data_IF_597463945977
#
_entry.id   IF_597463945977
#
_cell.length_a   1.000
_cell.length_b   1.000
_cell.length_c   1.000
_cell.angle_alpha   90.00
_cell.angle_beta   90.00
_cell.angle_gamma   90.00
#
_symmetry.space_group_name_H-M   'P 1'
#
loop_
_entity.id
_entity.type
_entity.pdbx_description
1 polymer ?
#
# COMPACT_ATOMS: atom_id res chain seq x y z
N UNK A 1 38.85 13.65 -21.22
CA UNK A 1 38.83 12.63 -19.86
C UNK A 1 37.19 11.75 -19.72
N UNK A 2 37.43 10.62 -20.58
CA UNK A 2 35.90 9.60 -20.72
C UNK A 2 35.42 9.71 -19.20
N UNK A 3 34.01 9.72 -19.29
CA UNK A 3 33.07 9.35 -17.62
C UNK A 3 32.78 8.17 -17.64
N UNK A 4 33.42 7.16 -16.98
CA UNK A 4 32.90 6.16 -16.86
C UNK A 4 31.66 5.81 -16.00
N UNK A 5 30.96 5.61 -17.33
CA UNK A 5 29.26 5.72 -16.53
C UNK A 5 28.69 4.74 -15.91
N UNK A 6 29.63 3.56 -15.97
CA UNK A 6 29.43 2.43 -14.77
C UNK A 6 29.56 2.74 -13.64
N UNK A 7 30.71 3.58 -13.87
CA UNK A 7 31.30 4.11 -12.33
C UNK A 7 30.32 5.06 -11.54
N UNK A 8 29.29 6.07 -12.44
CA UNK A 8 28.08 6.94 -12.41
C UNK A 8 27.07 5.79 -11.82
N UNK A 9 26.58 5.19 -12.26
CA UNK A 9 25.73 4.11 -11.67
C UNK A 9 26.08 3.81 -10.27
N UNK A 10 27.07 2.78 -11.18
CA UNK A 10 27.57 2.91 -8.82
C UNK A 10 27.33 3.41 -7.87
N UNK A 11 28.01 4.88 -8.67
CA UNK A 11 27.99 5.51 -7.62
C UNK A 11 26.85 6.16 -7.10
N UNK A 12 25.58 6.22 -7.99
CA UNK A 12 24.36 6.57 -7.74
C UNK A 12 23.74 5.74 -6.85
N UNK A 13 23.86 4.46 -7.12
CA UNK A 13 23.18 3.04 -6.11
C UNK A 13 24.54 3.04 -4.78
N UNK A 14 24.96 3.52 -4.34
CA UNK A 14 26.22 3.55 -3.18
C UNK A 14 25.79 4.96 -2.41
N UNK A 15 25.44 5.71 -3.18
CA UNK A 15 25.34 7.42 -2.53
C UNK A 15 23.36 7.19 -1.84
N UNK A 16 23.40 6.72 -0.89
CA UNK A 16 22.04 6.73 0.02
C UNK A 16 22.19 8.32 0.78
N UNK A 17 22.40 9.14 0.24
CA UNK A 17 22.09 10.40 0.76
C UNK A 17 20.81 10.23 1.75
N UNK A 18 20.63 10.33 3.15
CA UNK A 18 19.90 11.08 3.56
C UNK A 18 19.05 12.39 3.35
N UNK A 19 18.20 12.40 2.24
CA UNK A 19 17.33 13.34 1.96
C UNK A 19 16.34 13.28 3.09
N UNK A 20 16.12 14.41 4.30
CA UNK A 20 14.72 14.28 4.94
C UNK A 20 13.71 13.60 4.08
N UNK A 21 13.39 12.82 4.64
CA UNK A 21 11.77 12.07 4.06
C UNK A 21 10.73 13.27 3.99
N UNK A 22 10.28 13.24 2.81
CA UNK A 22 9.44 14.24 2.46
C UNK A 22 7.80 13.99 3.20
N UNK A 23 7.42 14.65 3.84
CA UNK A 23 6.10 14.77 4.03
C UNK A 23 4.81 13.57 3.65
N UNK A 24 4.77 13.71 2.49
CA UNK A 24 4.43 12.66 1.93
C UNK A 24 4.82 11.28 1.19
N UNK A 25 5.81 10.99 2.13
CA UNK A 25 6.20 9.15 2.34
C UNK A 25 5.13 8.29 3.01
N UNK A 26 3.85 8.18 2.94
CA UNK A 26 3.23 6.93 3.17
C UNK A 26 3.18 6.26 2.99
N UNK A 27 3.77 4.99 3.54
CA UNK A 27 3.27 3.76 3.58
C UNK A 27 2.91 2.78 4.33
N UNK A 28 1.99 3.15 4.84
CA UNK A 28 1.33 2.09 6.01
C UNK A 28 0.51 1.37 5.08
N UNK A 29 0.00 1.49 3.69
CA UNK A 29 -0.65 0.54 2.86
C UNK A 29 0.63 -0.58 2.77
N UNK A 30 1.42 -0.83 2.36
CA UNK A 30 2.74 -1.21 2.25
C UNK A 30 3.36 -2.36 2.95
N UNK A 31 3.33 -1.39 3.96
CA UNK A 31 4.02 -1.57 5.57
C UNK A 31 2.85 -2.69 6.44
N UNK A 32 2.05 -2.28 6.05
CA UNK A 32 1.16 -2.86 7.17
C UNK A 32 -0.11 -3.47 5.94
N UNK A 33 -0.90 -3.46 5.55
CA UNK A 33 -1.59 -4.09 5.54
C UNK A 33 -1.12 -4.69 4.25
N UNK A 34 0.17 -4.50 3.39
CA UNK A 34 0.49 -5.54 2.30
C UNK A 34 2.03 -5.90 3.39
N UNK A 35 1.88 -5.97 4.35
CA UNK A 35 3.27 -6.28 4.76
C UNK A 35 3.82 -7.76 5.33
N UNK A 36 3.40 -8.59 4.13
CA UNK A 36 3.90 -10.31 4.19
C UNK A 36 4.63 -10.17 2.98
N UNK A 37 5.70 -10.87 3.43
CA UNK A 37 7.00 -10.87 2.02
C UNK A 37 6.50 -11.11 0.91
N UNK A 38 7.62 -10.19 0.08
CA UNK A 38 6.77 -9.41 -1.38
C UNK A 38 7.79 -11.34 -2.34
N UNK A 39 6.72 -10.80 -3.35
CA UNK A 39 6.97 -12.27 -4.39
C UNK A 39 7.36 -11.24 -5.84
N UNK A 40 8.25 -12.11 -6.66
CA UNK A 40 9.12 -11.25 -7.76
C UNK A 40 8.83 -12.64 -8.83
N UNK A 41 8.34 -12.07 -10.17
CA UNK A 41 8.77 -13.16 -11.13
C UNK A 41 9.20 -12.22 -12.39
N UNK A 42 9.91 -12.90 -13.43
CA UNK A 42 10.37 -12.45 -14.40
C UNK A 42 9.45 -12.72 -15.71
N UNK A 43 8.29 -13.18 -15.08
CA UNK A 43 7.13 -13.34 -16.36
C UNK A 43 6.14 -12.10 -15.97
N UNK A 44 5.30 -11.56 -16.98
CA UNK A 44 4.25 -10.42 -17.07
C UNK A 44 2.99 -10.74 -16.23
N UNK A 45 2.63 -11.89 -16.00
CA UNK A 45 2.18 -12.32 -14.63
C UNK A 45 2.23 -13.32 -13.72
N UNK A 46 1.42 -12.95 -12.32
CA UNK A 46 1.51 -13.67 -11.36
C UNK A 46 0.86 -14.88 -10.98
N UNK A 47 0.92 -15.67 -10.83
CA UNK A 47 -0.05 -16.95 -10.81
C UNK A 47 -0.53 -17.21 -9.68
N UNK A 48 -1.72 -16.73 -9.41
CA UNK A 48 -2.59 -16.56 -7.98
C UNK A 48 -3.58 -18.10 -7.91
N UNK A 49 -3.05 -18.43 -7.12
CA UNK A 49 -3.82 -19.76 -6.28
C UNK A 49 -4.93 -19.70 -5.11
N UNK A 50 -5.97 -19.64 -5.00
CA UNK A 50 -6.48 -19.56 -3.62
C UNK A 50 -7.56 -21.31 -3.29
N UNK A 51 -7.16 -21.54 -2.31
CA UNK A 51 -7.40 -22.86 -1.94
C UNK A 51 -8.58 -22.33 -1.02
N UNK A 52 -9.93 -22.53 -1.07
CA UNK A 52 -11.41 -22.58 -0.51
C UNK A 52 -11.47 -23.83 0.42
N UNK A 53 -11.90 -23.81 1.64
CA UNK A 53 -11.66 -24.85 2.23
C UNK A 53 -13.24 -24.80 3.03
N UNK A 54 -14.39 -25.46 3.01
CA UNK A 54 -15.07 -25.37 3.51
C UNK A 54 -15.23 -26.44 4.41
N UNK A 55 -15.30 -26.36 5.44
CA UNK A 55 -16.49 -27.24 6.96
C UNK A 55 -17.42 -26.95 6.99
N UNK A 56 -18.31 -28.29 6.42
CA UNK A 56 -19.19 -28.58 7.02
C UNK A 56 -19.63 -29.41 8.12
N UNK A 57 -20.61 -29.16 8.85
CA UNK A 57 -21.11 -29.87 9.84
C UNK A 57 -21.15 -31.89 9.78
N UNK A 58 -20.63 -32.47 9.56
CA UNK A 58 -21.17 -34.05 9.22
C UNK A 58 -22.10 -34.03 9.72
N UNK A 59 -22.83 -35.08 9.13
CA UNK A 59 -24.35 -35.42 9.22
C UNK A 59 -23.89 -36.89 10.23
N UNK A 60 -24.60 -37.03 11.40
CA UNK A 60 -24.97 -38.13 11.96
C UNK A 60 -25.17 -39.37 11.03
N UNK A 61 -24.38 -40.53 11.19
CA UNK A 61 -24.39 -41.70 10.57
C UNK A 61 -24.58 -42.86 11.35
N UNK A 62 -25.84 -44.22 10.57
CA UNK A 62 -26.46 -44.66 11.77
C UNK A 62 -25.18 -46.26 11.55
N UNK A 63 -25.00 -46.33 12.72
CA UNK A 63 -24.07 -47.26 12.88
C UNK A 63 -24.04 -48.76 12.41
N UNK A 64 -23.23 -49.18 11.49
CA UNK A 64 -23.88 -50.74 10.40
C UNK A 64 -23.90 -50.15 8.96
N UNK A 65 -23.77 -48.63 8.42
CA UNK A 65 -24.27 -48.51 7.47
C UNK A 65 -23.08 -47.60 6.62
N UNK A 66 -23.14 -47.94 5.48
CA UNK A 66 -21.92 -47.70 4.62
C UNK A 66 -21.54 -46.17 4.77
N UNK A 67 -19.94 -45.41 4.26
CA UNK A 67 -19.51 -44.38 5.39
C UNK A 67 -20.09 -43.33 3.98
N UNK A 68 -20.93 -42.35 4.55
CA UNK A 68 -21.22 -41.32 3.77
C UNK A 68 -19.94 -40.63 2.70
N UNK A 69 -20.04 -40.41 1.50
CA UNK A 69 -19.21 -40.02 0.69
C UNK A 69 -18.95 -38.37 0.85
N UNK A 70 -18.58 -37.78 1.89
CA UNK A 70 -18.51 -36.35 1.68
C UNK A 70 -17.93 -35.57 1.05
N UNK A 71 -17.85 -34.75 0.07
CA UNK A 71 -16.90 -33.99 -0.75
C UNK A 71 -16.40 -32.84 0.27
N UNK A 72 -15.58 -32.56 1.22
CA UNK A 72 -15.71 -31.50 1.66
C UNK A 72 -14.47 -30.45 0.41
N UNK A 73 -15.38 -29.46 -0.30
CA UNK A 73 -15.37 -28.60 -1.36
C UNK A 73 -13.66 -27.94 -1.17
N UNK A 74 -13.04 -28.65 -1.67
CA UNK A 74 -11.59 -27.57 -1.47
C UNK A 74 -11.87 -26.84 -2.97
N UNK A 75 -11.79 -25.78 -3.44
CA UNK A 75 -12.06 -25.49 -4.41
C UNK A 75 -10.88 -24.66 -5.09
N UNK A 76 -10.25 -25.28 -5.95
CA UNK A 76 -8.53 -24.49 -6.22
C UNK A 76 -9.17 -23.23 -7.24
N UNK A 77 -8.92 -22.03 -7.12
CA UNK A 77 -9.30 -21.19 -8.36
C UNK A 77 -7.62 -20.49 -8.58
N UNK A 78 -7.18 -20.53 -9.89
CA UNK A 78 -5.94 -20.15 -10.52
C UNK A 78 -6.56 -19.03 -11.09
N UNK A 79 -5.79 -17.43 -11.15
CA UNK A 79 -6.06 -16.52 -12.05
C UNK A 79 -4.75 -15.66 -12.22
N UNK A 80 -4.17 -15.58 -13.47
CA UNK A 80 -3.24 -14.65 -13.74
C UNK A 80 -3.18 -13.49 -13.61
N UNK A 81 -2.74 -12.65 -12.51
CA UNK A 81 -2.66 -11.34 -11.71
C UNK A 81 -1.63 -10.41 -12.60
N UNK A 82 -2.13 -9.48 -13.17
CA UNK A 82 -1.20 -8.41 -14.67
C UNK A 82 -0.89 -7.58 -13.32
N UNK A 83 0.04 -6.83 -13.57
CA UNK A 83 1.00 -5.95 -12.65
C UNK A 83 0.38 -4.76 -13.43
N UNK A 84 0.88 -3.44 -12.31
CA UNK A 84 0.72 -2.15 -13.10
C UNK A 84 2.26 -2.15 -13.38
N UNK A 85 2.54 -1.67 -14.30
CA UNK A 85 3.87 -1.17 -15.14
C UNK A 85 3.87 0.04 -14.99
N UNK A 86 5.20 0.93 -14.24
CA UNK A 86 5.67 2.17 -14.51
C UNK A 86 7.12 2.55 -15.03
N UNK A 87 7.25 3.43 -15.77
CA UNK A 87 8.34 3.88 -16.38
C UNK A 87 8.11 5.05 -16.34
N UNK A 88 8.92 5.59 -15.66
CA UNK A 88 8.90 7.24 -15.47
C UNK A 88 10.35 7.42 -15.88
N UNK A 89 10.92 9.10 -16.61
CA UNK A 89 12.07 9.50 -17.36
C UNK A 89 11.98 11.15 -16.98
N UNK A 90 12.72 11.57 -16.25
CA UNK A 90 13.48 12.96 -16.29
C UNK A 90 14.82 13.34 -16.86
N UNK A 91 14.87 14.54 -17.34
CA UNK A 91 16.15 15.17 -17.91
C UNK A 91 16.58 15.93 -16.99
N UNK A 92 18.05 15.30 -17.11
CA UNK A 92 18.89 16.53 -16.74
C UNK A 92 19.29 17.64 -17.34
N UNK A 93 18.84 19.07 -16.81
CA UNK A 93 19.44 20.06 -17.46
C UNK A 93 20.52 20.44 -17.27
N UNK A 94 21.52 20.51 -18.43
CA UNK A 94 22.96 20.67 -18.06
C UNK A 94 22.95 22.20 -17.83
N UNK A 95 21.87 23.50 -18.49
CA UNK A 95 22.34 24.44 -18.28
C UNK A 95 21.54 25.15 -16.56
N UNK A 96 21.15 23.89 -16.08
CA UNK A 96 21.21 23.74 -14.51
C UNK A 96 22.26 23.77 -13.81
N UNK A 97 23.01 22.20 -14.05
CA UNK A 97 24.57 21.98 -13.64
C UNK A 97 25.45 23.36 -13.74
N UNK A 98 25.38 24.24 -14.76
CA UNK A 98 26.30 25.61 -14.89
C UNK A 98 26.24 26.61 -13.82
N UNK A 99 24.45 26.46 -13.15
CA UNK A 99 24.42 27.31 -11.95
C UNK A 99 24.88 26.87 -10.60
N UNK A 100 25.19 27.16 -9.83
CA UNK A 100 25.40 27.17 -9.08
C UNK A 100 23.82 26.79 -7.78
N UNK A 101 24.48 25.43 -7.51
CA UNK A 101 23.08 24.54 -6.82
C UNK A 101 22.94 24.78 -5.07
N UNK A 102 21.87 25.03 -4.65
CA UNK A 102 20.95 25.69 -3.32
C UNK A 102 22.12 24.93 -2.09
N UNK A 103 23.00 23.75 -2.29
CA UNK A 103 23.17 23.32 -1.32
C UNK A 103 24.83 22.96 -1.19
N UNK A 104 25.47 24.04 -2.13
CA UNK A 104 26.82 24.31 -2.71
C UNK A 104 27.33 24.74 -1.80
N UNK A 105 28.58 24.79 -1.09
CA UNK A 105 29.55 25.42 -0.34
C UNK A 105 29.65 26.64 -0.97
N UNK A 106 29.64 27.54 0.33
CA UNK A 106 30.49 28.85 -0.68
C UNK A 106 31.56 28.96 -0.95
N UNK A 107 32.56 28.61 -0.03
CA UNK A 107 33.64 28.20 0.12
C UNK A 107 34.40 27.51 -1.12
N UNK A 108 33.93 26.55 -1.45
CA UNK A 108 34.89 25.28 -2.16
C UNK A 108 33.42 24.83 -3.47
N UNK A 109 33.29 25.69 -4.21
CA UNK A 109 32.60 25.57 -5.30
C UNK A 109 32.28 24.12 -6.24
N UNK A 110 31.59 23.45 -6.32
CA UNK A 110 31.27 22.19 -6.75
C UNK A 110 31.85 22.41 -8.73
N UNK A 111 32.18 21.55 -9.10
CA UNK A 111 32.03 21.35 -10.39
C UNK A 111 30.62 20.85 -11.04
N UNK A 112 30.81 21.34 -12.55
CA UNK A 112 30.08 21.12 -13.21
C UNK A 112 29.41 19.35 -12.84
N UNK A 113 30.75 18.41 -13.32
CA UNK A 113 29.92 17.36 -13.09
C UNK A 113 29.61 16.53 -12.21
N UNK A 114 30.11 17.03 -10.65
CA UNK A 114 29.54 17.23 -9.24
C UNK A 114 27.55 17.84 -9.20
N UNK A 115 27.35 18.75 -10.09
CA UNK A 115 26.32 19.08 -9.96
C UNK A 115 25.41 18.68 -10.98
N UNK A 116 26.13 17.89 -11.86
CA UNK A 116 25.23 16.89 -12.88
C UNK A 116 24.46 15.80 -11.80
N UNK A 117 25.57 15.38 -11.62
CA UNK A 117 25.59 13.95 -10.04
C UNK A 117 24.23 14.36 -9.09
N UNK A 118 25.03 15.43 -8.63
CA UNK A 118 23.44 16.03 -7.67
C UNK A 118 21.79 16.22 -8.36
N UNK A 119 22.18 16.45 -9.41
CA UNK A 119 20.87 16.83 -10.48
C UNK A 119 20.22 15.32 -10.60
N UNK A 120 21.10 14.56 -11.43
CA UNK A 120 20.86 13.14 -11.43
C UNK A 120 20.12 12.18 -9.79
N UNK A 121 20.82 12.54 -8.81
CA UNK A 121 20.50 12.15 -7.20
C UNK A 121 19.04 12.19 -6.88
N UNK A 122 18.78 13.70 -7.40
CA UNK A 122 17.20 14.47 -6.68
C UNK A 122 16.53 13.64 -7.64
N UNK A 123 16.28 13.75 -8.84
CA UNK A 123 15.87 13.66 -9.86
C UNK A 123 15.35 11.96 -9.72
N UNK A 124 16.45 10.81 -9.42
CA UNK A 124 16.35 9.51 -9.16
C UNK A 124 14.98 9.21 -8.16
N UNK A 125 15.74 10.17 -6.52
CA UNK A 125 14.60 9.91 -5.84
C UNK A 125 13.54 10.39 -5.94
N UNK A 126 13.39 11.21 -6.59
CA UNK A 126 11.65 11.79 -7.09
C UNK A 126 11.05 11.15 -7.47
N UNK A 127 11.92 10.06 -8.72
CA UNK A 127 11.02 9.21 -9.57
C UNK A 127 10.55 8.00 -8.44
N UNK A 128 11.79 7.59 -7.72
CA UNK A 128 11.25 6.26 -6.52
C UNK A 128 10.60 6.65 -5.51
N UNK A 129 10.22 8.09 -5.30
CA UNK A 129 8.92 8.94 -4.13
C UNK A 129 7.53 8.64 -5.75
N UNK A 130 8.21 9.04 -6.95
CA UNK A 130 6.85 8.43 -7.41
C UNK A 130 5.86 7.63 -6.89
N UNK A 131 6.77 6.46 -7.33
CA UNK A 131 6.67 5.00 -7.75
C UNK A 131 6.21 4.37 -6.13
N UNK A 132 6.58 4.55 -5.30
CA UNK A 132 6.30 4.79 -4.14
C UNK A 132 4.80 4.88 -3.56
N UNK A 133 4.61 6.24 -3.96
CA UNK A 133 3.00 6.55 -4.01
C UNK A 133 2.32 6.06 -5.08
N UNK A 134 2.42 5.71 -6.61
CA UNK A 134 1.92 4.94 -6.89
C UNK A 134 1.52 3.50 -6.38
N UNK A 135 2.29 2.42 -5.65
CA UNK A 135 2.45 1.55 -5.11
C UNK A 135 1.51 1.64 -3.76
N UNK A 136 1.78 2.56 -3.15
CA UNK A 136 0.39 2.65 -2.03
C UNK A 136 -0.64 3.10 -2.27
N UNK A 137 -1.23 4.06 -3.37
CA UNK A 137 -2.45 3.92 -4.13
C UNK A 137 -2.95 2.77 -4.42
N UNK A 138 -2.57 1.80 -5.47
CA UNK A 138 -2.61 0.16 -5.70
C UNK A 138 -2.68 -0.32 -4.72
N UNK A 139 -2.33 -0.67 -3.39
CA UNK A 139 -2.45 -1.25 -2.49
C UNK A 139 -4.02 -0.66 -1.80
N UNK A 140 -4.50 0.60 -1.43
CA UNK A 140 -5.04 0.78 -1.09
C UNK A 140 -6.73 0.68 -1.83
N UNK A 141 -6.77 0.82 -3.35
CA UNK A 141 -7.46 0.68 -4.23
C UNK A 141 -7.92 -0.76 -3.99
N UNK A 142 -6.97 -2.26 -4.08
CA UNK A 142 -7.17 -3.25 -3.48
C UNK A 142 -7.96 -3.62 -2.48
N UNK A 143 -7.54 -2.67 -1.60
CA UNK A 143 -7.60 -3.44 0.07
C UNK A 143 -9.20 -2.65 0.23
N UNK A 144 -9.57 -1.72 -0.35
CA UNK A 144 -10.92 -0.91 -0.74
C UNK A 144 -11.97 -1.88 -1.40
N UNK A 145 -11.61 -2.07 -2.82
CA UNK A 145 -12.53 -2.50 -3.59
C UNK A 145 -12.33 -3.84 -3.93
N UNK A 146 -11.29 -4.90 -3.37
CA UNK A 146 -11.04 -6.02 -3.80
C UNK A 146 -10.37 -6.06 -4.98
N UNK A 147 -9.74 -5.32 -5.42
CA UNK A 147 -9.42 -5.12 -6.71
C UNK A 147 -8.52 -3.55 -7.41
N UNK A 148 -7.98 -4.07 -7.92
CA UNK A 148 -6.98 -2.91 -8.91
C UNK A 148 -7.23 -2.73 -10.23
N UNK A 149 -6.76 -1.82 -10.83
CA UNK A 149 -7.06 -1.27 -12.16
C UNK A 149 -5.52 -1.38 -12.81
N UNK A 150 -5.38 -1.97 -13.71
CA UNK A 150 -3.59 -1.42 -14.20
C UNK A 150 -4.21 -0.96 -16.06
N UNK A 151 -3.33 0.11 -16.14
CA UNK A 151 -3.61 0.20 -17.96
C UNK A 151 -3.34 -0.42 -19.13
N UNK A 152 -2.65 -1.64 -18.65
CA UNK A 152 -2.50 -2.57 -19.77
C UNK A 152 -2.77 -3.96 -19.53
N UNK A 153 -3.35 -3.90 -18.03
CA UNK A 153 -3.64 -5.49 -18.06
C UNK A 153 -5.37 -5.33 -17.32
N UNK A 154 -6.31 -4.36 -17.39
CA UNK A 154 -7.65 -3.79 -16.74
C UNK A 154 -7.55 -4.00 -15.80
N UNK A 155 -8.66 -4.60 -14.98
CA UNK A 155 -9.56 -4.69 -13.85
C UNK A 155 -8.88 -5.56 -13.43
N UNK A 156 -7.70 -6.01 -12.16
CA UNK A 156 -7.29 -7.50 -11.60
C UNK A 156 -8.86 -7.31 -10.15
N UNK A 157 -9.30 -8.22 -10.38
CA UNK A 157 -10.45 -8.50 -9.03
C UNK A 157 -10.04 -9.98 -8.49
N UNK A 158 -9.88 -9.82 -7.02
CA UNK A 158 -10.11 -10.87 -6.18
C UNK A 158 -10.98 -11.30 -5.63
N UNK A 159 -11.83 -12.87 -5.57
CA UNK A 159 -13.02 -13.46 -5.10
C UNK A 159 -13.37 -13.06 -3.78
N UNK A 160 -13.40 -11.71 -3.22
CA UNK A 160 -14.05 -11.38 -2.19
C UNK A 160 -15.65 -11.69 -2.17
N UNK A 161 -15.84 -11.96 -1.14
CA UNK A 161 -17.61 -11.96 -1.08
C UNK A 161 -18.25 -10.46 -0.48
N UNK A 162 -19.08 -10.24 -1.32
CA UNK A 162 -19.65 -8.43 -1.02
C UNK A 162 -19.93 -8.19 0.58
N UNK A 163 -20.51 -9.47 1.39
CA UNK A 163 -20.51 -9.22 2.88
C UNK A 163 -19.32 -8.63 3.19
N UNK A 164 -18.05 -8.40 2.84
CA UNK A 164 -16.98 -8.16 3.40
C UNK A 164 -16.53 -7.13 3.17
N UNK A 165 -16.62 -6.76 1.92
CA UNK A 165 -16.70 -5.72 1.39
C UNK A 165 -17.22 -4.45 1.67
N UNK A 166 -18.66 -4.59 1.76
CA UNK A 166 -19.91 -4.09 2.40
C UNK A 166 -20.38 -3.88 3.76
N UNK A 167 -19.67 -3.97 4.59
CA UNK A 167 -20.18 -4.08 5.99
C UNK A 167 -20.57 -3.03 5.49
N UNK A 168 -21.93 -2.68 6.75
CA UNK A 168 -22.91 -1.60 7.25
C UNK A 168 -21.99 -0.86 8.84
N UNK A 169 -21.74 0.29 8.21
CA UNK A 169 -20.89 1.31 8.88
C UNK A 169 -21.99 2.52 9.37
N UNK A 170 -23.59 3.07 8.91
CA UNK A 170 -24.03 4.12 9.02
C UNK A 170 -24.22 4.13 10.45
N UNK A 171 -24.56 3.41 11.42
CA UNK A 171 -24.23 3.64 12.89
C UNK A 171 -22.92 3.73 13.61
N UNK A 172 -21.77 3.60 12.91
CA UNK A 172 -20.51 3.53 13.57
C UNK A 172 -19.91 4.34 14.29
N UNK A 173 -20.73 5.55 14.48
CA UNK A 173 -20.37 6.91 14.97
C UNK A 173 -21.60 7.04 16.31
N UNK A 174 -22.89 6.57 16.13
CA UNK A 174 -24.14 6.93 16.91
C UNK A 174 -23.98 5.67 18.16
N UNK A 175 -23.72 4.51 17.62
CA UNK A 175 -23.49 3.11 18.25
C UNK A 175 -22.36 2.32 17.92
N UNK A 176 -21.11 2.99 18.54
CA UNK A 176 -19.37 2.51 18.03
C UNK A 176 -19.81 1.01 18.66
N UNK A 177 -19.59 0.79 19.60
CA UNK A 177 -19.95 -0.75 20.28
C UNK A 177 -20.66 -2.08 19.77
N UNK A 178 -21.80 -1.48 19.66
CA UNK A 178 -22.93 -2.21 18.72
C UNK A 178 -22.56 -2.96 17.43
N UNK A 179 -22.63 -1.54 16.60
CA UNK A 179 -21.82 -1.68 15.58
C UNK A 179 -20.17 -2.67 14.74
N UNK A 180 -19.14 -1.92 15.93
CA UNK A 180 -18.20 -3.03 16.08
C UNK A 180 -18.23 -4.52 15.75
N UNK A 181 -19.15 -4.51 17.07
CA UNK A 181 -19.46 -5.82 17.60
C UNK A 181 -20.34 -6.41 16.68
N UNK A 182 -21.07 -6.39 15.58
CA UNK A 182 -22.05 -6.84 14.35
C UNK A 182 -20.94 -6.78 13.94
N UNK A 183 -19.85 -5.81 13.32
CA UNK A 183 -18.91 -6.39 12.39
C UNK A 183 -17.69 -7.76 12.87
N UNK A 184 -17.37 -7.74 13.86
CA UNK A 184 -16.53 -8.79 14.30
C UNK A 184 -16.98 -10.31 14.21
N UNK A 185 -18.90 -9.99 14.16
CA UNK A 185 -19.58 -11.02 14.24
C UNK A 185 -19.17 -12.02 13.17
N UNK A 186 -19.36 -11.09 12.17
CA UNK A 186 -19.54 -10.88 10.09
C UNK A 186 -17.99 -11.76 10.06
N UNK A 187 -16.91 -11.12 10.33
CA UNK A 187 -15.80 -11.43 10.05
C UNK A 187 -15.28 -12.77 11.09
N UNK A 188 -15.82 -13.37 12.45
CA UNK A 188 -15.64 -14.02 12.72
C UNK A 188 -16.36 -15.72 12.17
N UNK A 189 -17.72 -15.23 11.68
CA UNK A 189 -18.33 -16.58 10.87
C UNK A 189 -17.02 -16.51 9.37
N UNK A 190 -16.43 -16.03 9.25
CA UNK A 190 -15.36 -16.33 8.28
C UNK A 190 -14.13 -16.70 8.62
N UNK A 191 -14.14 -16.87 10.18
CA UNK A 191 -12.73 -17.26 10.69
C UNK A 191 -11.85 -16.54 11.24
N UNK A 192 -12.20 -15.43 10.78
CA UNK A 192 -10.90 -14.14 10.69
C UNK A 192 -11.88 -13.12 11.90
N UNK A 193 -10.57 -12.85 13.16
CA UNK A 193 -10.80 -12.08 14.63
C UNK A 193 -10.00 -10.53 14.05
N UNK A 194 -11.29 -10.03 14.41
CA UNK A 194 -10.98 -8.42 14.32
C UNK A 194 -10.05 -7.62 15.44
N UNK A 195 -9.11 -7.28 15.06
CA UNK A 195 -7.98 -6.87 15.81
C UNK A 195 -7.64 -4.92 15.76
N UNK A 196 -7.93 -4.60 14.49
CA UNK A 196 -7.59 -3.34 13.92
C UNK A 196 -9.12 -2.76 13.39
N UNK A 197 -9.20 -1.54 13.55
CA UNK A 197 -10.28 -0.53 12.57
C UNK A 197 -9.09 1.00 11.96
N UNK A 198 -9.20 0.80 10.94
CA UNK A 198 -8.60 2.16 10.19
C UNK A 198 -9.28 2.88 9.79
N UNK A 199 -9.89 3.89 10.07
CA UNK A 199 -11.05 5.25 9.94
C UNK A 199 -10.17 6.41 9.07
N UNK A 200 -10.68 6.85 7.92
CA UNK A 200 -10.58 8.00 7.98
C UNK A 200 -10.50 9.45 8.74
N UNK A 201 -9.48 10.74 8.72
CA UNK A 201 -9.67 11.44 10.02
C UNK A 201 -10.98 12.17 10.20
N UNK A 202 -11.42 12.60 9.36
CA UNK A 202 -12.98 13.08 9.74
C UNK A 202 -13.92 12.20 9.96
N UNK A 203 -14.06 11.03 10.20
CA UNK A 203 -14.94 10.10 10.75
C UNK A 203 -14.39 9.60 12.33
N UNK A 204 -12.93 9.50 11.85
CA UNK A 204 -12.66 9.23 13.45
C UNK A 204 -12.56 10.78 14.54
N UNK A 205 -12.26 11.91 13.76
CA UNK A 205 -12.51 12.73 14.61
C UNK A 205 -14.28 13.33 15.33
N UNK A 206 -15.07 12.29 14.06
CA UNK A 206 -16.33 12.54 14.55
C UNK A 206 -17.22 11.66 15.67
N UNK A 207 -15.90 10.42 15.03
CA UNK A 207 -16.01 9.54 16.22
C UNK A 207 -15.83 9.25 18.36
N UNK A 208 -14.41 9.92 18.02
CA UNK A 208 -14.06 10.78 19.37
C UNK A 208 -14.85 11.66 20.05
N UNK A 209 -15.60 12.48 19.21
CA UNK A 209 -16.84 13.76 19.46
C UNK A 209 -17.79 13.44 19.85
N UNK A 210 -18.16 11.75 19.70
CA UNK A 210 -19.46 11.51 20.01
C UNK A 210 -19.78 11.01 20.94
N UNK A 211 -21.01 11.71 21.24
CA UNK A 211 -21.42 10.94 23.16
C UNK A 211 -21.36 9.73 23.61
N UNK A 212 -21.74 8.79 22.23
CA UNK A 212 -21.32 7.44 22.56
C UNK A 212 -20.44 7.06 22.73
N UNK A 213 -18.97 7.43 21.96
CA UNK A 213 -17.75 7.16 22.31
C UNK A 213 -17.26 7.70 23.59
N UNK A 214 -17.81 8.89 24.33
CA UNK A 214 -17.86 9.32 25.42
C UNK A 214 -18.32 8.45 26.55
N UNK A 215 -19.52 7.82 26.34
CA UNK A 215 -20.30 6.95 27.46
C UNK A 215 -19.48 5.75 27.61
N UNK A 216 -18.69 5.34 26.58
CA UNK A 216 -17.68 4.22 26.55
C UNK A 216 -16.23 4.17 27.18
N UNK A 217 -15.92 5.58 27.36
CA UNK A 217 -14.90 6.06 27.66
C UNK A 217 -15.21 6.26 29.75
N UNK A 218 -16.30 6.47 30.40
CA UNK A 218 -16.83 6.92 31.12
C UNK A 218 -16.84 5.18 31.81
N UNK A 219 -17.98 4.60 30.88
CA UNK A 219 -17.74 2.99 31.57
C UNK A 219 -16.71 2.13 31.57
N UNK A 220 -15.47 2.87 30.92
CA UNK A 220 -14.16 1.77 31.14
C UNK A 220 -13.87 0.48 29.73
N UNK A 221 -14.85 1.03 28.94
CA UNK A 221 -15.00 -0.16 27.53
C UNK A 221 -13.91 0.22 26.52
N UNK A 222 -13.50 1.43 26.70
CA UNK A 222 -12.44 2.37 25.94
C UNK A 222 -11.31 2.40 26.70
N UNK A 223 -10.25 2.09 26.53
CA UNK A 223 -8.74 1.97 27.08
C UNK A 223 -8.13 3.63 25.80
N UNK A 224 -8.35 4.77 26.44
CA UNK A 224 -7.61 5.49 26.02
C UNK A 224 -6.29 5.20 26.21
N UNK A 225 -4.92 5.25 25.36
CA UNK A 225 -4.11 5.56 25.86
C UNK A 225 -3.48 6.76 26.72
N UNK A 226 -2.32 6.16 27.69
CA UNK A 226 -1.66 7.42 28.76
C UNK A 226 -1.85 8.67 27.97
N UNK A 227 -1.71 9.41 28.25
CA UNK A 227 -1.80 11.00 27.70
C UNK A 227 0.18 11.06 27.47
N UNK A 228 0.99 10.40 27.35
CA UNK A 228 2.11 10.29 26.53
C UNK A 228 1.55 10.51 25.42
N UNK A 229 1.88 11.86 24.49
CA UNK A 229 2.47 11.87 22.99
C UNK A 229 2.49 10.11 22.25
N UNK A 230 1.52 9.63 22.64
CA UNK A 230 2.01 7.87 21.63
C UNK A 230 2.49 8.57 20.26
N UNK A 231 3.74 8.35 20.19
CA UNK A 231 4.55 8.61 18.61
C UNK A 231 3.36 8.28 18.02
N UNK A 232 3.28 9.49 17.17
CA UNK A 232 2.78 9.65 15.90
C UNK A 232 2.85 8.33 15.18
N UNK A 233 2.35 7.28 14.74
CA UNK A 233 3.05 6.09 14.06
C UNK A 233 3.89 6.44 13.29
N UNK A 234 5.03 6.33 12.97
CA UNK A 234 5.13 6.58 11.63
C UNK A 234 4.61 6.43 10.21
N UNK A 235 4.44 7.84 9.26
CA UNK A 235 3.53 7.62 8.40
C UNK A 235 1.74 8.03 8.02
N UNK A 236 1.74 8.91 9.64
CA UNK A 236 0.14 9.64 9.16
C UNK A 236 -0.75 9.03 10.33
N UNK A 237 -0.48 7.73 10.71
CA UNK A 237 -1.46 6.91 11.46
C UNK A 237 -1.55 7.03 13.03
N UNK A 238 -2.40 7.80 13.46
CA UNK A 238 -2.75 7.96 15.16
C UNK A 238 -4.20 6.87 15.64
N UNK A 239 -3.81 6.36 16.75
CA UNK A 239 -4.54 5.89 18.00
C UNK A 239 -5.54 6.83 18.63
N UNK A 240 -7.17 6.39 18.10
CA UNK A 240 -7.63 6.97 19.41
C UNK A 240 -8.22 6.52 20.20
N UNK A 241 -8.17 4.69 20.10
CA UNK A 241 -8.16 4.44 21.31
C UNK A 241 -8.18 2.70 21.03
N UNK A 242 -8.57 1.70 22.33
CA UNK A 242 -8.79 0.52 21.98
C UNK A 242 -10.18 0.62 22.68
N UNK A 243 -11.18 -0.74 21.89
CA UNK A 243 -12.30 -1.08 22.29
C UNK A 243 -12.29 -2.24 23.39
N UNK A 244 -12.92 -2.40 24.64
CA UNK A 244 -12.76 -4.13 25.25
C UNK A 244 -13.97 -4.09 25.69
N UNK A 245 -14.10 -5.34 25.34
CA UNK A 245 -15.50 -6.08 25.77
C UNK A 245 -16.27 -6.94 24.59
N UNK A 246 -15.81 -6.76 23.57
CA UNK A 246 -15.99 -7.13 22.12
C UNK A 246 -15.87 -9.09 21.57
N UNK A 247 -16.88 -9.45 20.98
CA UNK A 247 -16.67 -10.64 20.83
C UNK A 247 -15.58 -11.15 20.69
N UNK A 248 -14.37 -10.69 19.74
CA UNK A 248 -13.14 -10.77 19.12
C UNK A 248 -12.43 -10.41 20.18
N UNK A 249 -12.46 -9.97 21.55
CA UNK A 249 -11.72 -9.45 22.51
C UNK A 249 -11.28 -7.85 22.05
N UNK A 250 -10.15 -7.38 22.49
CA UNK A 250 -9.72 -5.82 22.51
C UNK A 250 -9.75 -4.74 20.73
N UNK A 251 -9.92 -4.41 20.28
CA UNK A 251 -9.59 -4.08 19.18
C UNK A 251 -9.56 -2.40 19.31
N UNK A 252 -8.15 -2.45 18.24
CA UNK A 252 -7.82 -0.93 18.31
C UNK A 252 -8.14 0.07 17.50
N UNK A 253 -8.89 1.27 17.39
CA UNK A 253 -9.19 2.01 16.52
C UNK A 253 -8.20 3.19 16.03
N UNK A 254 -7.87 2.99 14.63
CA UNK A 254 -6.91 3.76 14.15
C UNK A 254 -7.72 5.28 13.14
N UNK A 255 -7.00 6.25 12.46
CA UNK A 255 -7.35 7.35 12.13
C UNK A 255 -5.85 6.90 11.04
N UNK A 256 -6.38 7.16 10.26
CA UNK A 256 -5.03 7.08 9.01
C UNK A 256 -5.18 8.45 8.11
N UNK A 257 -4.07 9.54 8.18
CA UNK A 257 -4.26 10.62 7.57
C UNK A 257 -3.12 11.27 6.04
N UNK A 258 -3.00 9.75 5.38
CA UNK A 258 -2.42 9.60 4.20
C UNK A 258 -3.02 10.27 3.35
N UNK A 259 -2.20 10.29 1.79
CA UNK A 259 -2.91 11.03 1.28
C UNK A 259 -2.08 11.06 -0.46
N UNK A 260 -2.49 11.05 -1.51
CA UNK A 260 -1.35 11.38 -2.73
C UNK A 260 -1.87 12.48 -3.30
N UNK A 261 -1.15 13.11 -4.15
CA UNK A 261 -1.54 14.41 -4.96
C UNK A 261 -1.17 13.83 -6.10
N UNK A 262 -2.55 14.68 -7.25
CA UNK A 262 -2.42 14.37 -8.35
C UNK A 262 -2.11 15.95 -8.99
N UNK A 263 -1.57 16.12 -10.42
CA UNK A 263 -1.28 17.07 -10.93
C UNK A 263 -2.16 16.81 -12.51
N UNK A 264 -3.19 18.09 -12.56
CA UNK A 264 -4.03 17.80 -14.18
C UNK A 264 -2.43 18.79 -15.26
N UNK A 265 -3.16 18.33 -16.23
CA UNK A 265 -2.24 19.32 -17.06
C UNK A 265 -2.27 20.57 -17.17
N UNK A 266 -3.29 21.28 -16.90
CA UNK A 266 -3.24 23.12 -16.26
C UNK A 266 -2.46 23.15 -14.75
N UNK A 267 -2.20 22.32 -14.53
CA UNK A 267 -0.75 22.96 -13.20
C UNK A 267 -1.84 22.59 -11.74
N UNK A 268 -3.01 22.07 -11.83
CA UNK A 268 -3.70 22.51 -10.53
C UNK A 268 -3.29 20.75 -10.16
N UNK A 269 -3.35 21.22 -8.66
CA UNK A 269 -2.68 20.15 -7.92
C UNK A 269 -3.82 19.99 -6.88
N UNK A 270 -4.04 18.54 -6.81
CA UNK A 270 -5.60 18.34 -5.53
C UNK A 270 -4.55 17.04 -4.67
N UNK A 271 -5.14 17.05 -3.53
CA UNK A 271 -5.18 16.01 -2.73
C UNK A 271 -5.95 15.35 -2.36
N UNK A 272 -5.68 13.92 -2.84
CA UNK A 272 -6.98 12.49 -2.26
C UNK A 272 -6.45 11.95 -1.42
N UNK A 273 -7.30 11.63 -0.47
CA UNK A 273 -6.95 10.72 0.94
C UNK A 273 -7.20 9.09 0.30
N UNK A 274 -6.51 8.59 0.94
CA UNK A 274 -6.01 7.15 0.34
C UNK A 274 -7.14 6.43 0.40
N UNK A 275 -7.70 6.56 1.89
CA UNK A 275 -8.59 5.90 2.87
C UNK A 275 -10.32 7.16 2.74
N UNK A 276 -10.92 6.97 1.54
CA UNK A 276 -11.94 7.74 1.51
C UNK A 276 -13.27 7.78 2.37
N UNK A 277 -13.53 8.94 3.04
CA UNK A 277 -14.52 9.33 4.23
C UNK A 277 -15.79 8.47 3.94
N UNK A 278 -16.19 7.98 4.78
CA UNK A 278 -17.46 7.44 4.97
C UNK A 278 -17.09 5.67 4.78
N UNK A 279 -15.73 5.57 4.68
CA UNK A 279 -15.18 3.90 4.48
C UNK A 279 -14.17 3.49 6.13
N UNK A 280 -14.02 2.64 6.26
CA UNK A 280 -12.98 2.17 7.30
C UNK A 280 -12.48 0.32 6.93
N UNK A 281 -11.60 0.09 7.15
CA UNK A 281 -10.91 -0.89 6.85
C UNK A 281 -10.84 -1.83 8.34
N UNK A 282 -11.29 -2.98 8.46
CA UNK A 282 -11.17 -3.57 9.59
C UNK A 282 -10.55 -4.76 9.38
N UNK A 283 -9.38 -5.20 10.41
CA UNK A 283 -8.27 -5.82 9.80
C UNK A 283 -7.96 -6.89 11.21
N UNK A 284 -7.49 -8.22 10.60
CA UNK A 284 -7.08 -8.99 11.75
C UNK A 284 -5.84 -8.35 12.22
N UNK A 285 -4.89 -9.17 13.07
CA UNK A 285 -3.53 -9.37 13.22
C UNK A 285 -2.52 -9.05 12.56
N UNK A 286 -2.56 -9.68 11.28
CA UNK A 286 -1.81 -10.20 10.52
C UNK A 286 -1.86 -9.26 9.33
N UNK A 287 -1.09 -9.06 7.98
CA UNK A 287 -1.21 -8.27 6.97
C UNK A 287 -2.60 -9.17 6.03
N UNK A 288 -2.89 -8.44 5.08
CA UNK A 288 -4.28 -8.77 4.28
C UNK A 288 -3.61 -9.16 3.15
N UNK A 289 -2.17 -8.97 2.61
CA UNK A 289 -1.62 -9.40 1.27
C UNK A 289 -0.21 -8.97 1.47
N UNK A 290 0.43 -9.32 -0.18
CA UNK A 290 1.75 -8.92 -0.29
C UNK A 290 1.64 -7.82 -1.78
N UNK A 291 3.06 -7.58 -1.98
CA UNK A 291 3.01 -7.18 -2.89
C UNK A 291 4.42 -8.04 -3.68
N UNK A 292 3.80 -8.27 -5.06
CA UNK A 292 4.08 -8.92 -6.21
C UNK A 292 4.94 -8.08 -7.68
N UNK A 293 5.83 -8.30 -7.33
CA UNK A 293 6.87 -7.56 -8.85
C UNK A 293 6.62 -8.87 -10.08
N UNK A 294 6.34 -8.50 -11.20
CA UNK A 294 6.69 -9.23 -12.28
C UNK A 294 7.90 -8.59 -12.93
N UNK A 295 8.17 -8.81 -14.60
CA UNK A 295 9.39 -8.54 -15.15
C UNK A 295 9.55 -7.59 -15.38
N UNK A 296 10.32 -6.22 -15.08
CA UNK A 296 10.75 -5.08 -15.86
C UNK A 296 11.95 -5.11 -16.89
N UNK A 297 12.06 -4.54 -17.52
CA UNK A 297 12.97 -5.01 -18.99
C UNK A 297 14.46 -3.99 -18.07
N UNK A 298 15.26 -4.90 -18.42
CA UNK A 298 16.82 -4.90 -17.17
C UNK A 298 17.78 -4.45 -18.48
N UNK A 299 18.83 -3.76 -18.76
CA UNK A 299 19.54 -3.78 -19.57
C UNK A 299 20.92 -3.99 -18.43
N UNK A 300 21.67 -4.94 -18.48
CA UNK A 300 22.94 -5.42 -18.03
C UNK A 300 23.95 -5.40 -18.83
N UNK A 301 25.30 -4.81 -19.03
CA UNK A 301 26.33 -5.16 -19.67
C UNK A 301 25.85 -4.76 -21.59
N UNK A 302 24.80 -4.46 -21.88
CA UNK A 302 24.24 -4.43 -23.30
C UNK A 302 23.55 -5.42 -23.59
N UNK A 303 23.47 -6.47 -22.54
CA UNK A 303 22.21 -7.74 -22.37
C UNK A 303 20.72 -7.22 -22.06
N UNK A 304 19.97 -7.50 -23.00
CA UNK A 304 18.24 -7.12 -22.31
C UNK A 304 17.73 -8.19 -21.83
N UNK A 305 17.18 -8.50 -20.89
CA UNK A 305 16.43 -9.38 -20.52
C UNK A 305 15.15 -8.84 -18.96
N UNK A 306 14.81 -9.74 -19.24
CA UNK A 306 13.24 -9.42 -18.01
C UNK A 306 13.96 -9.69 -16.51
N UNK A 307 14.08 -9.04 -15.56
CA UNK A 307 13.87 -9.59 -14.13
C UNK A 307 12.89 -9.16 -13.44
N UNK A 308 12.38 -10.04 -12.11
CA UNK A 308 11.66 -9.26 -11.22
C UNK A 308 12.77 -8.13 -10.46
N UNK A 309 12.01 -7.01 -10.53
CA UNK A 309 12.57 -6.14 -9.45
C UNK A 309 11.54 -5.79 -8.48
N UNK A 310 12.51 -6.66 -7.15
CA UNK A 310 11.63 -5.95 -5.72
C UNK A 310 10.64 -4.69 -5.48
N UNK A 311 12.16 -3.74 -5.90
CA UNK A 311 11.78 -1.71 -5.62
C UNK A 311 11.63 -1.36 -7.17
N UNK A 312 13.02 -0.49 -7.45
CA UNK A 312 12.80 0.72 -8.56
C UNK A 312 13.91 0.08 -9.03
N UNK A 313 13.77 -0.26 -10.50
CA UNK A 313 15.29 -0.53 -11.38
C UNK A 313 15.22 0.85 -11.94
N UNK A 314 16.13 2.01 -11.16
CA UNK A 314 16.77 3.28 -12.20
C UNK A 314 18.09 2.79 -12.55
N UNK A 315 17.89 3.48 -13.70
CA UNK A 315 19.10 3.94 -14.73
C UNK A 315 19.43 4.94 -14.92
N UNK A 316 20.39 5.34 -14.91
CA UNK A 316 21.47 6.37 -15.64
C UNK A 316 21.34 6.27 -17.49
N UNK A 317 20.63 7.33 -18.50
CA UNK A 317 20.87 7.31 -20.15
C UNK A 317 21.56 8.24 -20.49
N UNK A 318 22.21 8.10 -21.58
CA UNK A 318 22.46 9.62 -22.29
C UNK A 318 22.09 9.42 -23.94
N UNK A 319 21.67 9.98 -24.43
CA UNK A 319 21.14 10.18 -25.96
C UNK A 319 22.15 10.52 -26.56
N UNK A 320 22.95 10.54 -27.35
CA UNK A 320 23.29 10.93 -28.52
C UNK A 320 22.78 11.38 -29.57
N UNK A 321 22.22 12.91 -29.43
CA UNK A 321 21.75 13.48 -30.32
C UNK A 321 23.02 14.45 -31.03
N UNK A 322 22.35 16.21 -31.64
CA UNK A 322 22.83 16.58 -32.18
C UNK A 322 23.12 17.66 -30.85
N UNK A 323 21.78 17.87 -30.19
CA UNK A 323 22.20 18.08 -28.25
C UNK A 323 22.51 16.63 -27.35
N UNK A 324 23.28 16.76 -26.19
CA UNK A 324 24.36 15.50 -25.41
C UNK A 324 22.68 15.56 -24.43
N UNK A 325 21.48 15.29 -24.62
CA UNK A 325 20.74 14.73 -23.45
C UNK A 325 20.84 14.05 -22.59
N UNK A 326 21.18 14.22 -21.47
CA UNK A 326 21.39 12.64 -19.99
C UNK A 326 20.02 12.96 -19.70
N UNK A 327 19.53 12.08 -19.06
CA UNK A 327 18.04 11.39 -18.39
C UNK A 327 18.33 10.53 -17.04
N UNK A 328 17.31 10.38 -16.18
CA UNK A 328 17.39 9.21 -15.36
C UNK A 328 16.45 8.54 -15.65
N UNK A 329 16.30 7.03 -15.89
CA UNK A 329 15.10 6.31 -16.05
C UNK A 329 14.79 5.41 -14.57
N UNK A 330 13.57 5.45 -14.64
CA UNK A 330 12.81 4.34 -13.68
C UNK A 330 11.79 3.67 -14.25
N UNK A 331 12.02 2.22 -13.68
CA UNK A 331 10.92 1.41 -14.09
C UNK A 331 10.54 0.47 -12.79
N UNK A 332 9.17 0.40 -12.79
CA UNK A 332 8.75 -0.90 -11.68
C UNK A 332 7.18 -1.30 -11.96
N UNK A 333 7.21 -2.48 -11.54
CA UNK A 333 6.25 -3.09 -12.12
C UNK A 333 5.33 -4.17 -10.84
N UNK A 334 4.96 -2.96 -9.90
CA UNK A 334 4.14 -3.76 -8.94
C UNK A 334 2.87 -4.47 -9.61
N UNK A 335 2.02 -5.52 -8.33
CA UNK A 335 1.07 -5.95 -8.15
C UNK A 335 0.51 -6.20 -7.02
N UNK A 336 -0.73 -5.69 -6.12
CA UNK A 336 -1.54 -5.65 -5.00
C UNK A 336 -1.88 -6.91 -4.74
N UNK A 337 -1.59 -7.61 -3.88
CA UNK A 337 -2.29 -9.29 -4.19
C UNK A 337 -2.84 -9.49 -2.55
N UNK A 338 -4.03 -9.79 -2.46
CA UNK A 338 -4.48 -10.23 -1.44
C UNK A 338 -3.97 -11.70 -1.37
N UNK A 339 -3.72 -12.05 0.11
CA UNK A 339 -2.89 -13.42 0.63
C UNK A 339 -4.38 -14.67 1.06
N UNK A 340 -5.74 -13.66 1.45
CA UNK A 340 -6.48 -14.53 2.55
C UNK A 340 -8.12 -13.82 1.22
N UNK A 341 -8.99 -14.50 1.08
CA UNK A 341 -10.36 -14.56 0.85
C UNK A 341 -10.82 -14.02 1.98
N UNK A 342 -11.50 -13.06 2.15
CA UNK A 342 -12.13 -12.87 2.83
C UNK A 342 -11.80 -12.81 4.59
N UNK A 343 -10.49 -12.24 4.24
CA UNK A 343 -9.68 -12.02 5.39
C UNK A 343 -9.83 -11.06 6.25
N UNK A 344 -10.55 -10.04 5.63
CA UNK A 344 -10.90 -9.31 6.10
C UNK A 344 -11.98 -8.06 5.85
N UNK A 345 -12.44 -6.58 6.28
CA UNK A 345 -13.70 -6.13 5.85
C UNK A 345 -13.50 -5.00 5.30
N UNK A 346 -14.76 -4.05 4.38
CA UNK A 346 -14.18 -3.25 4.48
C UNK A 346 -15.85 -2.69 5.49
N UNK A 347 -16.26 -1.47 5.87
CA UNK A 347 -16.78 -1.02 6.69
C UNK A 347 -17.14 0.38 5.52
N UNK A 348 -18.70 0.57 5.47
CA UNK A 348 -19.09 1.53 4.22
C UNK A 348 -20.18 2.04 4.59
N UNK A 349 -20.76 3.50 4.56
CA UNK A 349 -21.68 4.68 4.40
C UNK A 349 -21.72 4.59 6.29
N UNK A 350 -20.46 5.56 6.64
CA UNK A 350 -20.28 5.90 8.09
C UNK A 350 -20.14 7.39 7.70
N UNK A 351 -21.60 7.90 8.48
CA UNK A 351 -22.21 8.88 8.33
C UNK A 351 -21.89 9.79 9.77
N UNK A 352 -21.53 10.80 9.56
CA UNK A 352 -21.47 11.76 10.93
C UNK A 352 -22.49 12.19 11.53
#
# INVERSE_FOLDING_TARGET
>A
MAINYDQLTQGLIQTQVKVSKPLEDYTFGQDVLFGNPSIGTAQDYIDYSTQLSSVALPDEAVKGLDPRRVNYGVEFNSKLIGSAYYFDEDVIDLAAAEKRLFNEPLNNPWTVERRQLELASVKRDAIAQGFRVAKEKLVWDCAINGKFTTRSGGEQSFPMSSSMLSIAGANLIAKPFETINAAAKTLFQKGVTLKRIILNPADGAALAASSAWQTMLDKKRVEVGSVMPETVMPNGVAKVGTIIGLICGPVDVYIYAGFYTTRSTEGVVTHTEYLPQGKAILLPATAIGRIGYTGVLVNRNGVQGKEAVAETYLTYAKERGALVTSYVQGQTAPAAILDGIDHYGVMTGITA
#
